data_IF_553515253543
#
_entry.id   IF_553515253543
#
_cell.length_a   1.000
_cell.length_b   1.000
_cell.length_c   1.000
_cell.angle_alpha   90.00
_cell.angle_beta   90.00
_cell.angle_gamma   90.00
#
_symmetry.space_group_name_H-M   'P 1'
#
loop_
_entity.id
_entity.type
_entity.pdbx_description
1 polymer ?
#
# COMPACT_ATOMS: atom_id res chain seq x y z
N UNK A 1 -29.52 -1.03 14.30
CA UNK A 1 -28.01 -1.10 13.44
C UNK A 1 -27.39 -1.70 14.17
N UNK A 2 -26.87 -2.85 13.68
CA UNK A 2 -25.93 -3.98 14.49
C UNK A 2 -24.22 -3.94 14.27
N UNK A 3 -24.09 -3.33 14.80
CA UNK A 3 -22.56 -2.46 15.25
C UNK A 3 -21.49 -4.08 14.65
N UNK A 4 -21.37 -4.31 13.56
CA UNK A 4 -20.33 -5.28 13.34
C UNK A 4 -18.96 -4.92 13.68
N UNK A 5 -18.77 -5.81 14.64
CA UNK A 5 -17.50 -5.99 14.99
C UNK A 5 -16.71 -6.27 13.88
N UNK A 6 -15.51 -5.20 13.67
CA UNK A 6 -14.74 -5.20 12.78
C UNK A 6 -13.31 -6.10 12.65
N UNK A 7 -13.41 -7.33 14.13
CA UNK A 7 -12.45 -8.05 13.98
C UNK A 7 -12.19 -8.63 13.34
N UNK A 8 -10.55 -9.02 12.67
CA UNK A 8 -11.00 -10.30 11.64
C UNK A 8 -10.74 -11.59 12.26
N UNK A 9 -11.80 -12.53 11.81
CA UNK A 9 -11.62 -13.68 12.70
C UNK A 9 -10.93 -14.39 11.73
N UNK A 10 -10.58 -14.62 10.66
CA UNK A 10 -9.54 -15.30 9.40
C UNK A 10 -9.22 -14.80 8.54
N UNK A 11 -7.88 -15.10 7.72
CA UNK A 11 -7.61 -14.97 7.34
C UNK A 11 -7.09 -16.11 5.72
N UNK A 12 -8.21 -15.65 4.61
CA UNK A 12 -8.10 -16.78 3.11
C UNK A 12 -6.82 -16.62 2.35
N UNK A 13 -6.37 -17.34 1.98
CA UNK A 13 -5.27 -17.10 1.10
C UNK A 13 -6.06 -18.11 -0.05
N UNK A 14 -5.98 -17.23 -1.79
CA UNK A 14 -6.76 -17.50 -2.57
C UNK A 14 -5.62 -17.14 -3.63
N UNK A 15 -5.71 -18.26 -4.77
CA UNK A 15 -5.25 -17.98 -6.20
C UNK A 15 -6.27 -17.26 -6.83
N UNK A 16 -6.10 -16.46 -7.17
CA UNK A 16 -7.02 -15.92 -8.54
C UNK A 16 -6.57 -15.19 -9.93
N UNK A 17 -7.06 -15.73 -11.11
CA UNK A 17 -6.99 -15.38 -12.26
C UNK A 17 -7.73 -14.11 -13.20
N UNK A 18 -7.12 -13.13 -13.29
CA UNK A 18 -7.76 -12.34 -14.24
C UNK A 18 -7.55 -11.91 -15.76
N UNK A 19 -7.92 -11.35 -16.49
CA UNK A 19 -7.51 -11.22 -17.93
C UNK A 19 -6.32 -10.44 -18.28
N UNK A 20 -5.70 -9.91 -19.38
CA UNK A 20 -4.74 -9.41 -20.00
C UNK A 20 -4.70 -8.08 -19.55
N UNK A 21 -6.03 -7.38 -19.60
CA UNK A 21 -6.26 -6.34 -18.78
C UNK A 21 -6.37 -5.58 -17.33
N UNK A 22 -6.93 -6.49 -16.49
CA UNK A 22 -6.67 -6.27 -15.19
C UNK A 22 -5.46 -6.57 -14.92
N UNK A 23 -4.46 -7.73 -15.29
CA UNK A 23 -2.92 -7.76 -14.95
C UNK A 23 -2.15 -6.66 -15.79
N UNK A 24 -2.63 -6.04 -15.86
CA UNK A 24 -1.74 -4.82 -17.08
C UNK A 24 -2.17 -3.90 -16.02
N UNK A 25 -3.58 -3.22 -15.33
CA UNK A 25 -4.08 -2.21 -14.57
C UNK A 25 -3.69 -2.65 -12.93
N UNK A 26 -3.22 -4.40 -12.60
CA UNK A 26 -2.57 -4.31 -11.28
C UNK A 26 -1.36 -3.79 -11.46
N UNK A 27 -0.49 -4.09 -12.51
CA UNK A 27 1.10 -4.07 -12.75
C UNK A 27 1.15 -2.84 -12.40
N UNK A 28 0.35 -1.70 -13.12
CA UNK A 28 0.44 -0.49 -13.14
C UNK A 28 0.24 0.21 -12.00
N UNK A 29 -0.83 -0.04 -10.86
CA UNK A 29 -1.31 -0.18 -9.52
C UNK A 29 0.20 -0.32 -8.99
N UNK A 30 0.90 -1.45 -8.83
CA UNK A 30 1.76 -2.47 -8.37
C UNK A 30 3.18 -1.17 -8.32
N UNK A 31 3.61 -0.93 -9.53
CA UNK A 31 4.99 -0.43 -10.13
C UNK A 31 4.61 1.13 -8.90
N UNK A 32 3.31 2.13 -9.64
CA UNK A 32 3.33 3.41 -9.13
C UNK A 32 3.23 2.92 -7.34
N UNK A 33 2.50 1.94 -6.36
CA UNK A 33 2.94 1.73 -5.08
C UNK A 33 4.05 1.48 -5.09
N UNK A 34 4.83 0.40 -5.38
CA UNK A 34 5.91 0.24 -5.44
C UNK A 34 7.37 1.95 -5.14
N UNK A 35 7.14 2.70 -5.94
CA UNK A 35 7.72 3.75 -6.13
C UNK A 35 7.92 5.01 -5.16
N UNK A 36 6.30 5.07 -4.82
CA UNK A 36 5.78 5.93 -3.75
C UNK A 36 6.28 5.28 -2.58
N UNK A 37 6.30 4.09 -2.36
CA UNK A 37 6.53 3.30 -1.37
C UNK A 37 8.34 3.42 -0.72
N UNK A 38 8.60 3.28 -1.85
CA UNK A 38 10.25 3.36 -1.69
C UNK A 38 10.59 5.02 -1.04
N UNK A 39 10.25 5.72 -2.11
CA UNK A 39 10.72 7.44 -1.58
C UNK A 39 9.73 7.34 0.05
N UNK A 40 8.68 7.11 0.22
CA UNK A 40 8.09 7.47 1.71
C UNK A 40 8.55 6.47 2.51
N UNK A 41 9.16 5.93 2.18
CA UNK A 41 9.94 4.61 3.73
C UNK A 41 11.16 5.48 4.09
N UNK A 42 12.00 5.81 2.96
CA UNK A 42 13.37 6.54 3.03
C UNK A 42 13.17 7.67 3.73
N UNK A 43 12.24 8.38 3.37
CA UNK A 43 12.05 9.78 4.08
C UNK A 43 11.40 9.72 5.47
N UNK A 44 10.70 8.82 5.72
CA UNK A 44 10.26 8.06 6.98
C UNK A 44 11.43 7.74 8.29
N UNK A 45 12.57 7.04 7.54
CA UNK A 45 13.74 6.55 8.33
C UNK A 45 14.53 7.41 8.73
N UNK A 46 14.44 8.62 7.99
CA UNK A 46 15.85 9.83 8.04
C UNK A 46 15.06 10.31 8.65
N UNK A 47 13.53 10.71 8.73
CA UNK A 47 13.01 12.00 9.39
C UNK A 47 11.98 11.52 10.55
N UNK A 48 12.54 10.69 11.15
CA UNK A 48 11.34 9.80 11.87
C UNK A 48 9.60 10.10 11.56
N UNK A 49 9.25 10.07 10.24
CA UNK A 49 8.15 10.92 9.86
C UNK A 49 6.68 9.93 9.98
N UNK A 50 5.65 10.68 10.55
CA UNK A 50 4.65 10.22 10.45
C UNK A 50 3.80 10.16 9.63
N UNK A 51 2.82 8.98 9.87
CA UNK A 51 1.30 9.14 8.28
C UNK A 51 0.99 11.05 7.86
N UNK A 52 0.75 11.61 9.35
CA UNK A 52 0.21 12.92 8.61
C UNK A 52 1.30 13.74 8.23
N UNK A 53 2.24 13.74 8.22
CA UNK A 53 4.29 13.92 7.61
C UNK A 53 4.10 13.79 6.38
N UNK A 54 4.22 12.23 6.38
CA UNK A 54 4.03 11.84 4.88
C UNK A 54 2.85 12.34 4.31
N UNK A 55 1.71 12.49 4.47
CA UNK A 55 0.59 13.03 3.65
C UNK A 55 1.22 14.31 3.58
N UNK A 56 1.11 15.15 4.42
CA UNK A 56 1.78 16.72 4.33
C UNK A 56 2.51 16.96 2.66
N UNK A 57 3.71 15.91 3.00
CA UNK A 57 5.00 16.03 2.35
C UNK A 57 4.50 15.35 0.57
N UNK A 58 3.94 14.46 0.72
CA UNK A 58 4.29 13.96 -0.18
C UNK A 58 2.52 13.71 -1.36
N UNK A 59 1.86 14.36 -0.79
CA UNK A 59 0.29 14.10 -1.21
C UNK A 59 0.33 14.43 -2.81
N UNK A 60 0.25 15.65 -2.48
CA UNK A 60 0.43 16.87 -3.92
C UNK A 60 0.94 16.13 -4.76
N UNK A 61 2.86 16.15 -4.49
CA UNK A 61 3.22 14.92 -5.78
C UNK A 61 2.85 13.73 -5.86
N UNK A 62 2.59 12.66 -4.99
CA UNK A 62 1.79 11.63 -5.86
C UNK A 62 0.59 11.77 -6.72
N UNK A 63 -0.64 12.79 -6.10
CA UNK A 63 -1.37 13.17 -7.20
C UNK A 63 -1.40 13.84 -8.53
N UNK A 64 -0.24 14.01 -8.60
CA UNK A 64 0.37 14.78 -9.48
C UNK A 64 1.19 14.13 -10.18
N UNK A 65 1.69 13.48 -9.82
CA UNK A 65 2.47 12.17 -10.58
C UNK A 65 1.61 10.79 -11.06
N UNK A 66 0.45 10.45 -10.01
CA UNK A 66 0.03 9.12 -10.41
C UNK A 66 -1.58 10.02 -10.42
N UNK A 67 -2.38 10.28 -11.14
CA UNK A 67 -3.64 11.09 -11.13
C UNK A 67 -4.82 10.22 -11.41
N UNK A 68 -4.42 9.40 -12.15
CA UNK A 68 -5.20 7.84 -12.53
C UNK A 68 -5.51 6.72 -10.82
N UNK A 69 -4.42 7.01 -10.04
CA UNK A 69 -4.34 6.43 -8.56
C UNK A 69 -5.33 6.59 -7.77
N UNK A 70 -5.95 5.32 -7.67
CA UNK A 70 -6.86 5.66 -6.17
C UNK A 70 -6.45 5.91 -4.96
N UNK A 71 -7.63 7.17 -4.32
CA UNK A 71 -6.99 8.26 -3.15
C UNK A 71 -6.52 7.10 -2.32
N UNK A 72 -7.36 5.97 -2.03
CA UNK A 72 -7.36 5.05 -1.12
C UNK A 72 -6.05 4.59 -1.12
N UNK A 73 -5.72 4.08 -2.05
CA UNK A 73 -3.92 2.94 -2.04
C UNK A 73 -2.96 4.13 -2.10
N UNK A 74 -2.68 5.17 -2.24
CA UNK A 74 -1.95 5.91 -1.94
C UNK A 74 -2.12 6.58 -0.24
N UNK A 75 -3.17 6.87 0.19
CA UNK A 75 -3.29 6.81 1.88
C UNK A 75 -2.57 5.28 2.51
N UNK A 76 -3.01 4.02 1.66
CA UNK A 76 -2.27 2.75 2.46
C UNK A 76 -1.02 3.36 2.19
N UNK A 77 -0.59 3.19 1.39
CA UNK A 77 1.16 3.55 0.70
C UNK A 77 1.81 4.21 2.24
N UNK A 78 1.05 5.71 2.47
CA UNK A 78 1.65 6.17 3.74
C UNK A 78 1.74 5.36 4.82
N UNK A 79 0.33 4.06 5.35
CA UNK A 79 0.72 3.26 6.44
C UNK A 79 1.63 2.27 6.52
N UNK A 80 1.83 2.12 5.15
CA UNK A 80 2.97 0.71 5.00
C UNK A 80 4.59 1.44 5.20
N UNK A 81 4.83 2.85 4.68
CA UNK A 81 5.81 3.53 5.10
C UNK A 81 6.37 3.50 6.57
N UNK A 82 5.59 4.11 7.41
CA UNK A 82 5.39 4.52 8.76
C UNK A 82 6.32 3.00 9.08
N UNK A 83 5.31 1.82 8.98
CA UNK A 83 4.63 0.35 9.76
C UNK A 83 7.18 -0.08 9.09
N UNK A 84 7.21 -0.01 7.82
CA UNK A 84 8.36 -0.29 7.72
C UNK A 84 9.54 0.27 7.83
N UNK A 85 9.43 1.80 7.92
CA UNK A 85 10.66 2.82 8.68
C UNK A 85 10.51 2.23 10.12
N UNK A 86 9.35 2.13 10.98
CA UNK A 86 9.48 2.04 12.43
C UNK A 86 10.57 0.36 12.37
N UNK A 87 9.85 -0.63 11.77
CA UNK A 87 10.98 -2.08 11.67
C UNK A 87 12.36 -2.09 11.34
N UNK A 88 12.17 -1.34 10.15
CA UNK A 88 13.70 -0.80 9.65
C UNK A 88 14.84 -0.53 11.08
N UNK A 89 14.32 1.29 11.77
CA UNK A 89 15.07 1.19 12.92
C UNK A 89 15.06 0.51 14.01
N UNK A 90 14.16 -0.57 14.09
CA UNK A 90 14.57 -1.62 15.06
C UNK A 90 15.43 -2.93 14.70
N UNK A 91 15.57 -3.10 13.35
CA UNK A 91 16.75 -3.89 13.16
C UNK A 91 18.02 -3.09 12.62
N UNK A 92 18.10 -2.25 12.50
CA UNK A 92 19.42 -1.33 12.74
C UNK A 92 19.69 -1.15 14.30
N UNK A 93 18.98 -0.91 15.25
CA UNK A 93 19.53 -0.64 16.61
C UNK A 93 19.82 -2.21 17.21
N UNK A 94 19.18 -3.00 16.49
CA UNK A 94 19.57 -4.21 17.30
C UNK A 94 20.93 -4.60 16.00
N UNK A 95 21.28 -4.27 15.67
CA UNK A 95 22.74 -4.21 14.83
C UNK A 95 22.62 -5.77 13.23
N UNK A 96 21.11 -6.14 12.95
CA UNK A 96 20.57 -7.18 12.05
C UNK A 96 20.51 -6.55 10.86
N UNK A 97 20.20 -5.03 10.63
CA UNK A 97 19.85 -4.30 9.22
C UNK A 97 21.13 -4.80 8.34
N UNK A 98 20.63 -5.71 7.03
CA UNK A 98 21.31 -5.82 5.96
C UNK A 98 21.82 -5.10 5.53
N UNK A 99 21.60 -3.77 5.40
CA UNK A 99 21.71 -2.72 4.33
C UNK A 99 21.53 -1.41 5.18
N UNK A 100 22.60 -0.39 4.75
CA UNK A 100 22.73 0.57 5.06
C UNK A 100 21.46 2.00 5.49
N UNK A 101 20.71 1.70 4.27
CA UNK A 101 19.26 2.46 3.99
C UNK A 101 18.02 1.07 3.97
N UNK A 102 16.59 1.11 3.92
CA UNK A 102 15.73 0.28 3.73
C UNK A 102 15.60 0.15 2.25
N UNK A 103 14.97 -0.93 1.63
CA UNK A 103 15.09 -1.15 0.47
C UNK A 103 13.70 -2.49 0.01
N UNK A 104 12.72 -1.61 -0.12
CA UNK A 104 11.53 -2.37 -0.82
C UNK A 104 11.48 -3.23 -1.92
N UNK A 105 11.59 -4.66 -1.26
CA UNK A 105 11.97 -5.68 -2.32
C UNK A 105 10.47 -6.49 -2.67
N UNK A 106 9.18 -6.51 -1.97
CA UNK A 106 8.18 -7.15 -1.75
C UNK A 106 6.92 -5.96 -1.56
N UNK A 107 5.81 -5.95 -1.96
CA UNK A 107 4.86 -4.69 -1.65
C UNK A 107 3.75 -6.06 -1.68
N UNK A 108 2.52 -5.22 -0.97
CA UNK A 108 1.20 -5.54 -0.71
C UNK A 108 0.68 -4.17 -0.81
N UNK A 109 -0.92 -4.42 -1.57
CA UNK A 109 -1.72 -3.37 -1.88
C UNK A 109 -3.11 -3.63 -0.83
N UNK A 110 -3.63 -2.95 -0.42
CA UNK A 110 -4.26 -3.23 0.57
C UNK A 110 -5.69 -2.76 0.08
N UNK A 111 -6.92 -3.23 -0.29
CA UNK A 111 -8.21 -2.34 -0.71
C UNK A 111 -8.94 -2.79 0.76
N UNK A 112 -9.35 -1.49 1.69
CA UNK A 112 -9.40 -2.05 3.12
C UNK A 112 -11.22 -1.72 3.18
N UNK A 113 -11.66 -1.00 1.65
CA UNK A 113 -13.05 -0.45 2.19
C UNK A 113 -13.74 -0.71 0.88
N UNK A 114 -15.10 -1.50 1.60
CA UNK A 114 -16.06 -2.41 0.80
C UNK A 114 -16.29 -1.37 -0.43
N UNK A 115 -16.14 -0.44 -0.57
CA UNK A 115 -16.13 1.07 -1.81
C UNK A 115 -15.19 0.56 -3.34
N UNK A 116 -14.15 -0.03 -2.92
CA UNK A 116 -13.32 -0.57 -3.61
C UNK A 116 -12.72 -1.59 -4.03
N UNK A 117 -13.70 -2.89 -3.05
CA UNK A 117 -13.67 -3.87 -3.68
C UNK A 117 -15.26 -4.57 -3.41
N UNK A 118 -15.05 -6.00 -4.15
CA UNK A 118 -16.51 -6.50 -4.16
C UNK A 118 -16.42 -8.11 -3.96
N UNK A 119 -17.65 -8.73 -3.53
CA UNK A 119 -17.32 -10.47 -3.95
C UNK A 119 -18.76 -10.48 -5.04
N UNK A 120 -18.71 -10.98 -6.44
CA UNK A 120 -19.79 -10.99 -6.67
C UNK A 120 -20.05 -12.25 -7.44
N UNK A 121 -20.43 -12.74 -7.60
CA UNK A 121 -20.87 -14.44 -8.47
C UNK A 121 -19.59 -14.82 -8.55
N UNK A 122 -18.75 -15.11 -7.45
CA UNK A 122 -17.43 -16.20 -6.87
C UNK A 122 -16.01 -15.47 -7.63
N UNK A 123 -16.62 -14.03 -8.24
CA UNK A 123 -15.51 -12.92 -8.33
C UNK A 123 -15.08 -11.78 -7.30
N UNK A 124 -13.60 -11.59 -7.20
CA UNK A 124 -13.72 -10.29 -6.32
C UNK A 124 -13.29 -9.23 -7.28
N UNK A 125 -14.35 -8.23 -7.32
CA UNK A 125 -14.10 -7.16 -8.58
C UNK A 125 -13.39 -6.20 -7.14
N UNK A 126 -12.15 -5.43 -8.20
CA UNK A 126 -11.40 -4.33 -8.03
C UNK A 126 -11.43 -2.87 -8.25
N UNK A 127 -12.02 -2.19 -8.08
CA UNK A 127 -11.53 -1.06 -8.38
C UNK A 127 -10.48 -0.48 -8.38
N UNK A 128 -9.86 -0.34 -9.98
CA UNK A 128 -8.74 0.10 -10.81
C UNK A 128 -9.51 1.25 -11.33
N UNK A 129 -8.25 1.86 -12.60
CA UNK A 129 -8.11 3.32 -13.08
C UNK A 129 -8.82 2.69 -14.38
N UNK A 130 -9.00 1.03 -14.64
CA UNK A 130 -9.41 0.97 -16.34
C UNK A 130 -10.48 0.41 -15.76
N UNK A 131 -11.62 0.66 -17.11
CA UNK A 131 -12.53 0.06 -17.03
C UNK A 131 -12.85 -0.88 -17.47
#
# INVERSE_FOLDING_TARGET
MSIQLKTLERTVVLEGWTNRVGREALREIFEAYRDMLQQMVDYAVEHSASQATLHRVFYNKFREKYPWLPTRVIKGCYRDAVRRAKSFRELKKRGIAKTGKPVVKSITVIYSDSQDWRLVGGVVELRTHRD
#
